data_IF_026313756639
#
_entry.id   IF_026313756639
#
_cell.length_a   1.000
_cell.length_b   1.000
_cell.length_c   1.000
_cell.angle_alpha   90.00
_cell.angle_beta   90.00
_cell.angle_gamma   90.00
#
_symmetry.space_group_name_H-M   'P 1'
#
loop_
_entity.id
_entity.type
_entity.pdbx_description
1 polymer ?
#
# COMPACT_ATOMS: atom_id res chain seq x y z
N UNK A 1 -4.26 -11.71 -1.47
CA UNK A 1 -3.86 -9.85 -1.69
C UNK A 1 -2.49 -9.83 -1.52
N UNK A 2 -2.12 -8.37 -2.01
CA UNK A 2 -0.51 -7.25 -2.28
C UNK A 2 -1.05 -6.59 -1.49
N UNK A 3 -0.04 -6.16 -0.32
CA UNK A 3 0.20 -4.88 0.35
C UNK A 3 0.76 -3.89 -0.25
N UNK A 4 -0.24 -2.70 -1.00
CA UNK A 4 0.37 -1.73 -1.83
C UNK A 4 1.08 -0.83 -1.46
N UNK A 5 0.49 -0.07 0.27
CA UNK A 5 1.47 0.32 1.22
C UNK A 5 2.79 0.09 1.75
N UNK A 6 3.07 -0.98 0.81
CA UNK A 6 4.45 -1.00 1.37
C UNK A 6 4.99 -1.45 0.27
N UNK A 7 6.50 -1.04 0.38
CA UNK A 7 7.62 -1.09 -1.06
C UNK A 7 7.47 -2.57 -1.09
N UNK A 8 7.76 -2.96 -2.98
CA UNK A 8 7.95 -4.43 -2.76
C UNK A 8 9.39 -4.93 -2.21
N UNK A 9 10.39 -4.15 -2.00
CA UNK A 9 11.47 -4.93 -1.40
C UNK A 9 11.01 -5.44 0.10
N UNK A 10 10.15 -4.29 0.50
CA UNK A 10 9.60 -4.69 1.77
C UNK A 10 8.47 -5.48 1.74
N UNK A 11 7.51 -6.04 1.15
CA UNK A 11 6.55 -7.00 1.05
C UNK A 11 7.89 -8.53 1.40
N UNK A 12 8.66 -8.15 -0.06
CA UNK A 12 9.57 -9.16 -0.25
C UNK A 12 10.41 -9.97 1.34
N UNK A 13 10.95 -8.59 1.85
CA UNK A 13 11.57 -8.95 2.97
C UNK A 13 10.76 -9.49 4.22
N UNK A 14 9.55 -8.51 4.45
CA UNK A 14 8.67 -9.11 5.46
C UNK A 14 8.16 -10.25 5.39
N UNK A 15 8.27 -11.11 4.64
CA UNK A 15 7.35 -12.01 4.55
C UNK A 15 7.29 -13.12 5.42
N UNK A 16 7.96 -13.17 6.46
CA UNK A 16 8.01 -14.22 7.63
C UNK A 16 7.23 -12.81 8.91
N UNK A 17 7.95 -11.90 8.80
CA UNK A 17 7.47 -10.53 10.29
C UNK A 17 6.43 -10.36 10.08
N UNK A 18 5.01 -10.70 10.96
CA UNK A 18 3.78 -10.23 12.08
C UNK A 18 4.05 -8.68 12.09
N UNK A 19 4.28 -7.81 11.16
CA UNK A 19 4.20 -6.64 11.76
C UNK A 19 3.07 -5.64 11.32
N UNK A 20 2.33 -5.06 12.28
CA UNK A 20 0.49 -4.73 11.79
C UNK A 20 0.80 -3.98 10.67
N UNK A 21 0.03 -4.80 9.22
CA UNK A 21 0.70 -3.65 8.12
C UNK A 21 -0.28 -2.45 8.39
N UNK A 22 -1.08 -1.77 9.14
CA UNK A 22 -1.83 -0.73 9.05
C UNK A 22 -1.71 0.42 9.96
N UNK A 23 -0.33 0.01 10.77
CA UNK A 23 0.49 1.33 11.64
C UNK A 23 1.27 1.95 10.53
N UNK A 24 1.08 1.97 8.93
CA UNK A 24 1.99 2.35 8.17
C UNK A 24 1.81 3.74 7.57
N UNK A 25 2.70 4.88 7.04
CA UNK A 25 2.67 6.22 6.84
C UNK A 25 1.04 5.99 5.95
N UNK A 26 1.71 4.98 4.49
CA UNK A 26 0.71 5.13 3.38
C UNK A 26 -0.64 4.37 3.44
N UNK A 27 -1.04 4.35 4.90
CA UNK A 27 -2.25 3.63 5.17
C UNK A 27 -3.32 4.89 5.01
N UNK A 28 -3.66 5.23 4.26
CA UNK A 28 -5.07 6.87 4.13
C UNK A 28 -5.94 6.37 4.86
N UNK A 29 -6.24 5.10 5.22
CA UNK A 29 -7.79 5.14 5.98
C UNK A 29 -7.98 4.99 7.44
N UNK A 30 -6.45 5.02 8.15
CA UNK A 30 -6.13 4.79 9.01
C UNK A 30 -6.98 5.47 10.14
N UNK A 31 -7.10 6.65 10.17
CA UNK A 31 -8.22 6.75 11.15
C UNK A 31 -9.57 6.73 11.07
N UNK A 32 -10.55 6.31 10.36
CA UNK A 32 -11.53 5.41 9.82
C UNK A 32 -11.76 4.16 10.10
N UNK A 33 -10.26 3.86 9.93
CA UNK A 33 -10.70 2.02 10.02
C UNK A 33 -10.04 1.91 11.80
N UNK A 34 -9.56 3.01 12.85
CA UNK A 34 -9.40 2.78 13.81
C UNK A 34 -10.57 2.12 15.01
N UNK A 35 -11.66 2.72 14.99
CA UNK A 35 -13.21 2.19 15.57
C UNK A 35 -13.04 0.83 15.84
N UNK A 36 -13.17 0.51 14.49
CA UNK A 36 -13.20 -1.01 14.11
C UNK A 36 -12.00 -1.86 14.42
N UNK A 37 -11.16 -1.09 14.16
CA UNK A 37 -9.62 -2.19 15.04
C UNK A 37 -9.46 -2.74 16.42
N UNK A 38 -9.94 -1.39 16.72
CA UNK A 38 -9.84 -1.53 18.39
C UNK A 38 -11.11 -2.33 19.13
N UNK A 39 -12.66 -2.36 18.27
CA UNK A 39 -13.20 -3.07 18.99
C UNK A 39 -13.27 -4.78 18.31
N UNK A 40 -12.72 -5.04 17.56
CA UNK A 40 -12.90 -6.20 17.03
C UNK A 40 -11.53 -7.17 16.74
N UNK A 41 -10.40 -6.09 17.37
CA UNK A 41 -8.94 -6.76 17.25
C UNK A 41 -8.61 -7.32 15.93
N UNK A 42 -8.57 -7.29 14.50
CA UNK A 42 -8.60 -7.80 13.70
C UNK A 42 -8.79 -6.49 12.49
N UNK A 43 -8.25 -7.45 11.56
CA UNK A 43 -8.75 -6.56 10.49
C UNK A 43 -9.20 -6.75 9.27
N UNK A 44 -10.29 -8.40 9.46
CA UNK A 44 -10.75 -8.90 8.42
C UNK A 44 -11.66 -7.81 7.70
N UNK A 45 -12.43 -6.78 8.63
CA UNK A 45 -13.53 -6.23 7.84
C UNK A 45 -13.08 -4.46 7.04
N UNK A 46 -11.63 -4.88 7.39
CA UNK A 46 -10.60 -3.25 6.87
C UNK A 46 -9.78 -3.71 5.60
N UNK A 47 -9.75 -3.05 4.69
CA UNK A 47 -8.96 -2.70 3.55
C UNK A 47 -8.36 -1.56 3.74
N UNK A 48 -6.46 -1.75 3.66
CA UNK A 48 -5.71 -0.52 3.83
C UNK A 48 -6.11 0.24 2.57
N UNK A 49 -6.26 1.23 2.72
CA UNK A 49 -6.27 2.07 1.52
C UNK A 49 -5.27 2.91 1.42
N UNK A 50 -4.77 3.05 -0.28
CA UNK A 50 -3.55 4.25 -0.39
C UNK A 50 -4.14 5.24 -1.46
N UNK A 51 -3.28 6.38 -1.18
CA UNK A 51 -3.56 7.84 -1.48
C UNK A 51 -2.31 7.69 -2.60
N UNK A 52 -2.42 8.31 -4.05
CA UNK A 52 -1.30 8.23 -4.56
C UNK A 52 -2.09 8.42 -6.05
N UNK A 53 -1.18 7.56 -7.18
CA UNK A 53 -1.43 7.20 -8.32
C UNK A 53 -0.42 5.95 -9.36
N UNK A 54 -1.60 5.49 -9.74
CA UNK A 54 -1.10 3.76 -10.25
C UNK A 54 -1.11 4.10 -11.98
N UNK A 55 -0.10 3.66 -12.48
CA UNK A 55 0.17 3.60 -13.52
C UNK A 55 0.95 2.23 -13.87
N UNK A 56 -0.08 1.14 -14.78
CA UNK A 56 0.73 0.11 -15.41
C UNK A 56 0.93 0.04 -16.78
N UNK A 57 2.24 -0.59 -17.98
CA UNK A 57 1.72 -0.51 -19.26
C UNK A 57 2.68 -1.82 -19.52
N UNK A 58 1.64 -2.64 -20.28
CA UNK A 58 1.77 -4.05 -20.57
C UNK A 58 2.68 -4.40 -21.72
N UNK A 59 2.55 -3.78 -22.93
CA UNK A 59 3.16 -3.93 -23.87
C UNK A 59 4.40 -2.76 -24.37
N UNK A 60 4.89 -3.07 -23.22
CA UNK A 60 6.63 -2.10 -23.35
C UNK A 60 7.55 -3.58 -24.21
N UNK A 61 7.72 -3.47 -25.19
CA UNK A 61 8.84 -4.03 -25.93
C UNK A 61 10.18 -3.09 -26.42
N UNK A 62 11.11 -3.90 -25.43
CA UNK A 62 12.38 -3.51 -25.21
C UNK A 62 13.31 -4.24 -25.30
N UNK A 63 14.59 -4.13 -27.54
CA UNK A 63 15.32 -5.35 -27.78
C UNK A 63 14.32 -6.40 -27.58
N UNK A 64 12.99 -6.45 -28.26
CA UNK A 64 12.06 -7.81 -29.03
C UNK A 64 11.73 -8.64 -27.26
N UNK A 65 12.13 -7.95 -26.40
CA UNK A 65 11.52 -8.62 -24.65
C UNK A 65 10.59 -7.79 -24.55
N UNK A 66 9.68 -8.23 -24.67
CA UNK A 66 8.25 -7.48 -23.39
C UNK A 66 8.30 -7.76 -22.24
N UNK A 67 8.03 -6.21 -21.61
CA UNK A 67 8.46 -5.86 -20.83
C UNK A 67 7.22 -5.13 -19.66
N UNK A 68 6.28 -5.74 -18.43
CA UNK A 68 5.20 -4.94 -17.98
C UNK A 68 6.03 -4.12 -16.89
N UNK A 69 5.55 -2.52 -16.91
CA UNK A 69 6.34 -1.60 -16.09
C UNK A 69 5.00 -1.24 -15.61
N UNK A 70 5.34 -1.34 -14.25
CA UNK A 70 3.74 -0.79 -13.07
C UNK A 70 4.58 0.67 -12.01
N UNK A 71 4.56 2.01 -12.49
CA UNK A 71 4.80 2.62 -11.93
C UNK A 71 3.62 3.19 -10.47
N UNK A 72 3.69 3.30 -9.65
CA UNK A 72 2.76 3.45 -8.31
C UNK A 72 3.81 4.63 -7.20
N UNK A 73 2.67 5.40 -7.29
CA UNK A 73 3.74 6.72 -6.06
C UNK A 73 2.52 6.76 -5.27
N UNK A 74 2.89 6.85 -3.72
CA UNK A 74 2.29 6.86 -2.62
C UNK A 74 2.42 8.10 -1.79
N UNK A 75 1.19 9.02 -1.23
CA UNK A 75 1.32 9.69 -0.02
C UNK A 75 1.11 9.56 0.92
N UNK A 76 2.08 10.19 2.02
CA UNK A 76 2.17 9.75 3.39
C UNK A 76 1.36 10.45 4.16
N UNK A 77 0.23 9.97 4.90
CA UNK A 77 -0.86 10.32 5.46
C UNK A 77 -0.68 11.67 6.20
N UNK A 78 0.44 11.70 7.27
CA UNK A 78 0.98 12.88 7.93
C UNK A 78 1.59 14.28 7.38
N UNK A 79 1.13 14.11 6.22
CA UNK A 79 1.27 15.44 5.34
C UNK A 79 0.19 16.11 4.62
N UNK A 80 -1.14 15.93 4.73
CA UNK A 80 -2.05 15.95 3.94
C UNK A 80 -2.87 17.06 4.50
N UNK A 81 -2.44 17.81 5.72
CA UNK A 81 -3.05 19.51 5.99
C UNK A 81 -2.69 20.68 5.13
N UNK A 82 -3.55 21.35 5.23
CA UNK A 82 -3.23 22.50 4.95
C UNK A 82 -2.48 23.53 6.23
N UNK A 83 -0.79 23.64 6.14
CA UNK A 83 -0.42 24.32 7.07
C UNK A 83 0.04 25.87 6.44
#
# INVERSE_FOLDING_TARGET
>A
TYPIMQSLQQNVTSAGMKETPYENLFVWNTFLTEPIRSRCHNALWSVALVHGHFKQVMQLSVFGRELNVILISRRSRHFAGTR
#
